data_IF_323857663907
#
_entry.id   IF_323857663907
#
_cell.length_a   1.000
_cell.length_b   1.000
_cell.length_c   1.000
_cell.angle_alpha   90.00
_cell.angle_beta   90.00
_cell.angle_gamma   90.00
#
_symmetry.space_group_name_H-M   'P 1'
#
loop_
_entity.id
_entity.type
_entity.pdbx_description
1 polymer ?
#
# COMPACT_ATOMS: atom_id res chain seq x y z
N UNK A 1 -34.59 -11.57 14.22
CA UNK A 1 -33.84 -10.91 13.79
C UNK A 1 -35.20 -10.58 12.17
N UNK A 2 -35.91 -9.41 12.37
CA UNK A 2 -36.85 -9.61 11.65
C UNK A 2 -36.32 -8.48 10.44
N UNK A 3 -37.15 -8.85 9.12
CA UNK A 3 -36.34 -8.29 7.71
C UNK A 3 -36.65 -7.06 8.04
N UNK A 4 -37.46 -6.12 8.95
CA UNK A 4 -37.36 -4.56 9.20
C UNK A 4 -36.19 -4.28 9.91
N UNK A 5 -35.67 -5.03 10.96
CA UNK A 5 -34.66 -4.38 11.64
C UNK A 5 -33.22 -4.59 10.63
N UNK A 6 -33.22 -6.02 10.09
CA UNK A 6 -32.19 -5.86 9.07
C UNK A 6 -31.99 -4.89 8.12
N UNK A 7 -33.15 -4.35 7.93
CA UNK A 7 -33.34 -3.37 6.75
C UNK A 7 -32.76 -1.40 7.35
N UNK A 8 -32.89 -1.82 8.64
CA UNK A 8 -32.57 -0.62 9.68
C UNK A 8 -31.46 -0.38 9.37
N UNK A 9 -30.83 -1.56 9.90
CA UNK A 9 -29.24 -1.70 9.98
C UNK A 9 -28.37 -1.96 8.90
N UNK A 10 -28.63 -1.94 7.66
CA UNK A 10 -28.64 -1.62 6.18
C UNK A 10 -28.74 0.14 5.86
N UNK A 11 -29.54 0.61 6.52
CA UNK A 11 -29.27 1.92 6.22
C UNK A 11 -28.55 2.69 7.23
N UNK A 12 -28.60 2.16 8.44
CA UNK A 12 -27.59 2.99 9.50
C UNK A 12 -26.03 2.45 8.99
N UNK A 13 -26.06 1.36 7.99
CA UNK A 13 -24.31 0.98 7.51
C UNK A 13 -23.80 2.54 6.76
N UNK A 14 -24.77 2.36 5.93
CA UNK A 14 -24.68 3.10 4.33
C UNK A 14 -24.37 4.55 4.71
N UNK A 15 -25.37 5.51 6.04
CA UNK A 15 -25.21 6.34 7.04
C UNK A 15 -24.20 6.45 7.60
N UNK A 16 -23.45 5.80 8.43
CA UNK A 16 -21.93 5.86 9.14
C UNK A 16 -21.33 5.67 8.75
N UNK A 17 -20.75 4.70 7.34
CA UNK A 17 -20.34 4.60 6.18
C UNK A 17 -19.62 5.65 5.32
N UNK A 18 -20.62 6.80 5.27
CA UNK A 18 -20.19 7.94 4.58
C UNK A 18 -19.89 9.32 5.82
N UNK A 19 -20.72 9.36 7.10
CA UNK A 19 -20.11 10.30 8.00
C UNK A 19 -18.62 9.57 8.54
N UNK A 20 -17.98 8.29 8.22
CA UNK A 20 -17.11 8.00 8.83
C UNK A 20 -16.44 8.38 7.38
N UNK A 21 -16.14 8.60 6.37
CA UNK A 21 -15.64 8.79 5.26
C UNK A 21 -15.35 10.26 5.22
N UNK A 22 -16.37 10.77 5.31
CA UNK A 22 -16.54 12.52 5.47
C UNK A 22 -15.63 13.15 6.66
N UNK A 23 -15.64 12.08 7.42
CA UNK A 23 -14.44 12.57 9.01
C UNK A 23 -12.84 12.16 8.61
N UNK A 24 -12.99 11.11 7.81
CA UNK A 24 -11.12 10.82 6.87
C UNK A 24 -10.80 11.84 5.98
N UNK A 25 -11.96 12.13 5.41
CA UNK A 25 -11.64 13.45 4.65
C UNK A 25 -11.35 14.37 4.99
N UNK A 26 -12.28 14.92 6.04
CA UNK A 26 -12.14 16.70 6.72
C UNK A 26 -10.81 16.28 7.54
N UNK A 27 -10.05 14.96 8.13
CA UNK A 27 -8.89 14.93 8.83
C UNK A 27 -7.40 15.08 7.59
N UNK A 28 -7.89 14.27 6.67
CA UNK A 28 -6.94 14.64 5.41
C UNK A 28 -6.78 16.26 4.98
N UNK A 29 -7.67 16.58 4.92
CA UNK A 29 -8.29 17.92 4.37
C UNK A 29 -7.40 19.22 5.10
N UNK A 30 -7.95 18.88 6.41
CA UNK A 30 -7.06 19.58 7.72
C UNK A 30 -5.04 19.33 7.31
N UNK A 31 -5.09 18.13 7.34
CA UNK A 31 -3.58 18.00 7.48
C UNK A 31 -2.42 17.73 6.37
N UNK A 32 -3.37 17.87 5.52
CA UNK A 32 -2.64 18.08 3.74
C UNK A 32 -2.71 19.21 3.14
N UNK A 33 -4.02 19.98 3.91
CA UNK A 33 -4.51 21.32 2.77
C UNK A 33 -5.04 21.05 1.85
N UNK A 34 -5.19 19.77 1.54
CA UNK A 34 -5.99 19.31 -0.26
C UNK A 34 -6.82 18.42 0.15
N UNK A 35 -7.76 18.28 -0.77
CA UNK A 35 -8.80 16.92 -0.76
C UNK A 35 -8.10 15.40 -1.14
N UNK A 36 -8.08 14.78 -0.32
CA UNK A 36 -7.69 13.84 -0.46
C UNK A 36 -8.81 12.37 0.04
N UNK A 37 -9.17 11.73 -1.33
CA UNK A 37 -10.22 10.96 -0.79
C UNK A 37 -9.79 9.42 -0.10
N UNK A 38 -9.81 9.15 1.36
CA UNK A 38 -8.86 8.34 2.11
C UNK A 38 -10.09 6.97 2.26
N UNK A 39 -11.11 6.94 1.73
CA UNK A 39 -11.64 5.83 1.57
C UNK A 39 -10.89 4.21 0.95
N UNK A 40 -10.93 3.30 1.32
CA UNK A 40 -10.48 2.00 0.75
C UNK A 40 -11.28 2.00 -0.38
N UNK A 41 -12.66 1.95 -0.63
CA UNK A 41 -13.45 2.23 -1.76
C UNK A 41 -13.14 3.50 -2.60
N UNK A 42 -13.68 3.67 -3.75
CA UNK A 42 -13.51 4.48 -4.45
C UNK A 42 -14.54 5.68 -4.48
N UNK A 43 -15.95 5.25 -4.23
CA UNK A 43 -17.21 5.86 -3.68
C UNK A 43 -16.53 6.99 -2.26
N UNK A 44 -17.67 7.49 -1.76
CA UNK A 44 -17.91 8.24 -0.54
C UNK A 44 -18.26 7.53 0.94
N UNK A 45 -17.62 6.29 0.62
CA UNK A 45 -18.04 5.03 2.13
C UNK A 45 -16.31 5.22 2.42
N UNK A 46 -16.85 4.55 3.73
CA UNK A 46 -15.35 3.74 4.75
C UNK A 46 -16.16 2.64 5.44
N UNK A 47 -16.62 1.51 4.93
CA UNK A 47 -17.13 0.51 5.79
C UNK A 47 -16.87 -0.18 7.15
N UNK A 48 -15.64 0.50 7.21
CA UNK A 48 -15.26 0.16 8.43
C UNK A 48 -16.11 0.91 9.75
N UNK A 49 -16.17 1.80 9.35
CA UNK A 49 -16.92 2.88 10.73
C UNK A 49 -18.55 2.22 10.54
N UNK A 50 -18.93 2.15 9.21
CA UNK A 50 -20.58 1.73 9.34
C UNK A 50 -20.70 0.24 9.91
N UNK A 51 -19.62 -1.06 10.01
CA UNK A 51 -19.86 -1.93 10.40
C UNK A 51 -19.67 -1.75 12.28
N UNK A 52 -18.39 -0.86 12.15
CA UNK A 52 -18.39 -0.64 13.86
C UNK A 52 -19.46 0.13 14.47
N UNK A 53 -20.29 1.53 13.67
CA UNK A 53 -21.69 1.72 14.59
C UNK A 53 -22.32 0.94 14.55
N UNK A 54 -22.91 0.15 13.21
CA UNK A 54 -23.93 -1.27 13.14
C UNK A 54 -23.50 -1.87 14.32
N UNK A 55 -22.49 -2.64 14.77
CA UNK A 55 -22.66 -3.54 15.75
C UNK A 55 -22.40 -3.06 16.87
N UNK A 56 -22.13 -1.66 17.55
CA UNK A 56 -22.86 -0.97 18.27
C UNK A 56 -23.97 -0.68 18.93
N UNK A 57 -24.60 -0.42 17.66
CA UNK A 57 -25.96 -0.30 17.55
C UNK A 57 -26.57 -1.30 18.07
N UNK A 58 -26.22 -2.41 17.68
CA UNK A 58 -27.17 -3.42 17.58
C UNK A 58 -26.68 -4.38 18.96
N UNK A 59 -25.64 -4.61 19.15
CA UNK A 59 -25.10 -4.96 20.59
C UNK A 59 -24.95 -4.32 21.84
N UNK A 60 -24.48 -3.11 21.66
CA UNK A 60 -24.24 -2.50 23.05
C UNK A 60 -25.58 -1.30 23.03
N UNK A 61 -26.60 -1.31 22.21
CA UNK A 61 -27.76 -0.15 23.01
C UNK A 61 -28.38 -0.52 23.94
N UNK A 62 -28.68 -1.87 24.89
CA UNK A 62 -28.98 -2.40 25.54
C UNK A 62 -28.39 -1.58 26.53
N UNK A 63 -27.10 -1.51 26.76
CA UNK A 63 -26.27 -0.66 27.95
C UNK A 63 -25.93 0.55 27.85
N UNK A 64 -26.56 1.37 27.22
CA UNK A 64 -27.33 2.66 27.28
C UNK A 64 -27.39 3.26 28.30
N UNK A 65 -28.11 2.62 29.76
CA UNK A 65 -28.11 3.16 30.72
C UNK A 65 -26.87 3.06 31.59
N UNK A 66 -25.88 2.35 31.14
CA UNK A 66 -24.47 2.52 31.97
C UNK A 66 -23.87 2.86 31.05
N UNK A 67 -22.98 4.16 31.11
CA UNK A 67 -22.22 5.03 30.07
C UNK A 67 -21.15 4.36 30.23
N UNK A 68 -20.35 3.91 31.41
CA UNK A 68 -19.12 3.08 31.89
C UNK A 68 -19.42 1.51 30.78
N UNK A 69 -19.95 0.93 31.20
CA UNK A 69 -19.96 0.16 30.27
C UNK A 69 -20.36 -0.27 28.86
N UNK A 70 -21.30 0.70 28.56
CA UNK A 70 -21.27 1.45 27.31
C UNK A 70 -19.70 1.56 26.35
N UNK A 71 -18.78 2.27 27.13
CA UNK A 71 -17.95 3.20 26.76
C UNK A 71 -16.60 1.93 26.63
N UNK A 72 -16.74 1.01 27.92
CA UNK A 72 -15.78 -0.11 27.65
C UNK A 72 -16.15 -0.96 26.19
N UNK A 73 -17.81 -1.25 26.43
CA UNK A 73 -17.86 -2.73 25.23
C UNK A 73 -17.45 -1.87 23.94
N UNK A 74 -18.31 -0.78 23.95
CA UNK A 74 -17.61 0.01 22.26
C UNK A 74 -16.36 0.09 22.41
N UNK A 75 -15.10 0.40 23.10
CA UNK A 75 -13.96 0.37 22.84
C UNK A 75 -13.28 -1.03 22.58
N UNK A 76 -13.79 -2.46 23.44
CA UNK A 76 -13.76 -3.19 22.88
C UNK A 76 -13.71 -3.86 21.60
N UNK A 77 -15.18 -3.87 21.41
CA UNK A 77 -15.90 -4.28 20.14
C UNK A 77 -15.44 -3.20 18.68
N UNK A 78 -15.38 -2.17 18.36
CA UNK A 78 -14.25 -1.18 17.83
C UNK A 78 -13.06 -1.80 17.45
N UNK A 79 -12.66 -1.98 18.50
CA UNK A 79 -11.22 -2.77 18.51
C UNK A 79 -10.83 -3.81 17.93
N UNK A 80 -11.54 -4.73 17.98
CA UNK A 80 -11.94 -5.92 17.65
C UNK A 80 -12.42 -5.97 15.80
N UNK A 81 -12.58 -5.29 15.66
CA UNK A 81 -13.35 -4.97 13.83
C UNK A 81 -12.44 -4.24 13.76
N UNK A 82 -11.61 -3.05 13.80
CA UNK A 82 -10.39 -2.67 13.66
C UNK A 82 -9.41 -3.30 13.44
N UNK A 83 -8.88 -4.44 14.27
CA UNK A 83 -7.94 -5.67 14.16
C UNK A 83 -8.30 -6.29 13.11
N UNK A 84 -9.45 -6.91 13.17
CA UNK A 84 -10.52 -8.08 12.50
C UNK A 84 -10.16 -7.33 10.61
N UNK A 85 -10.66 -6.30 10.54
CA UNK A 85 -10.40 -5.69 9.73
C UNK A 85 -8.72 -5.50 9.03
N UNK A 86 -7.46 -4.93 9.39
CA UNK A 86 -6.89 -4.69 9.40
C UNK A 86 -6.10 -6.13 9.04
N UNK A 87 -6.40 -7.39 9.78
CA UNK A 87 -5.79 -8.69 9.31
C UNK A 87 -6.79 -9.32 8.07
N UNK A 88 -7.63 -9.21 7.68
CA UNK A 88 -8.25 -9.36 6.98
C UNK A 88 -7.49 -8.81 5.24
N UNK A 89 -7.28 -7.33 5.30
CA UNK A 89 -7.63 -6.42 4.65
C UNK A 89 -5.35 -6.99 4.70
N UNK A 90 -4.90 -7.73 5.14
CA UNK A 90 -3.53 -7.96 5.14
C UNK A 90 -3.29 -9.35 4.57
N UNK A 91 -4.00 -9.96 4.91
CA UNK A 91 -3.99 -11.51 4.43
C UNK A 91 -4.23 -11.86 3.12
N UNK A 92 -5.01 -10.90 2.88
CA UNK A 92 -6.19 -10.75 1.29
C UNK A 92 -5.44 -10.20 0.47
N UNK A 93 -4.84 -8.60 0.47
CA UNK A 93 -4.00 -8.08 -0.38
C UNK A 93 -2.56 -8.09 0.04
N UNK A 94 -2.21 -8.70 1.05
CA UNK A 94 -0.64 -8.87 1.45
C UNK A 94 -0.10 -7.19 1.36
N UNK A 95 -1.11 -6.18 1.69
CA UNK A 95 -1.15 -5.10 2.08
C UNK A 95 -1.42 -4.17 3.28
N UNK A 96 -0.39 -4.37 4.36
CA UNK A 96 -0.42 -3.29 5.18
C UNK A 96 -0.88 -1.87 5.38
N UNK A 97 -2.09 -1.71 5.67
CA UNK A 97 -2.57 -0.39 5.10
C UNK A 97 -2.01 0.83 6.09
N UNK A 98 -2.18 0.77 7.55
CA UNK A 98 -1.91 1.56 8.51
C UNK A 98 -1.05 0.70 9.51
N UNK A 99 -0.38 1.54 10.28
CA UNK A 99 0.76 0.50 11.05
C UNK A 99 1.07 1.60 12.21
N UNK A 100 0.45 1.10 13.53
CA UNK A 100 0.31 1.32 14.70
C UNK A 100 1.65 0.64 15.53
N UNK A 101 2.64 -0.29 14.83
CA UNK A 101 3.49 -0.79 15.64
C UNK A 101 4.52 -0.34 16.10
N UNK A 102 4.89 1.24 15.96
CA UNK A 102 5.52 2.15 16.95
C UNK A 102 4.54 2.65 18.34
N UNK A 103 3.14 2.34 18.15
CA UNK A 103 2.49 2.86 19.21
C UNK A 103 2.70 2.19 20.85
N UNK A 104 2.70 2.33 21.96
CA UNK A 104 2.70 1.47 22.64
C UNK A 104 1.22 0.85 23.07
N UNK A 105 1.50 -0.60 23.32
CA UNK A 105 0.41 -1.04 23.69
C UNK A 105 -0.67 -1.50 22.08
N UNK A 106 0.27 -1.75 21.72
CA UNK A 106 -0.39 -1.89 20.20
C UNK A 106 -0.35 -3.70 20.25
N UNK A 107 -1.76 -4.24 19.57
CA UNK A 107 -1.70 -5.72 18.82
C UNK A 107 -1.59 -5.61 17.28
N UNK A 108 -0.32 -6.16 16.73
CA UNK A 108 0.13 -6.57 15.51
C UNK A 108 0.29 -5.23 14.59
N UNK A 109 -0.26 -3.91 15.33
CA UNK A 109 0.67 -3.00 14.67
C UNK A 109 -0.96 -2.71 14.10
N UNK A 110 -2.15 -3.18 14.03
CA UNK A 110 -3.63 -3.19 13.62
C UNK A 110 -4.25 -1.93 14.34
N UNK A 111 -4.02 -2.21 16.02
CA UNK A 111 -4.67 -1.63 16.67
C UNK A 111 -4.02 -1.22 18.06
N UNK A 112 -4.02 -0.16 18.55
CA UNK A 112 -3.14 0.61 20.25
C UNK A 112 -4.26 1.30 20.94
N UNK A 113 -4.10 0.48 21.67
CA UNK A 113 -4.69 0.93 23.19
C UNK A 113 -5.40 2.76 23.02
N UNK A 114 -4.51 4.11 22.64
CA UNK A 114 -4.71 4.77 22.69
C UNK A 114 -6.27 5.64 21.71
N UNK A 115 -6.07 4.59 20.28
CA UNK A 115 -7.14 5.06 19.71
C UNK A 115 -8.26 4.28 19.76
N UNK A 116 -7.97 2.99 20.49
CA UNK A 116 -9.13 2.26 21.26
C UNK A 116 -10.09 2.73 21.86
N UNK A 117 -9.56 3.50 23.13
CA UNK A 117 -9.87 4.41 24.04
C UNK A 117 -10.74 5.68 23.47
N UNK A 118 -10.27 6.41 22.85
CA UNK A 118 -10.69 7.58 21.77
C UNK A 118 -12.37 6.87 20.73
N UNK A 119 -12.28 5.99 20.04
CA UNK A 119 -12.94 5.39 19.19
C UNK A 119 -14.47 4.58 20.70
N UNK A 120 -13.54 4.20 21.72
CA UNK A 120 -14.67 3.38 23.04
C UNK A 120 -15.52 5.22 22.91
N UNK A 121 -15.06 6.44 23.59
CA UNK A 121 -15.47 7.60 23.90
C UNK A 121 -16.07 8.42 22.64
N UNK A 122 -16.13 8.56 21.46
CA UNK A 122 -16.59 8.21 20.11
C UNK A 122 -17.87 7.57 19.73
N UNK A 123 -17.85 5.99 19.88
CA UNK A 123 -19.22 5.35 19.79
C UNK A 123 -20.41 5.58 21.28
N UNK A 124 -19.61 6.13 22.88
CA UNK A 124 -21.13 6.88 23.31
C UNK A 124 -21.61 7.86 22.40
N UNK A 125 -20.84 8.96 22.19
CA UNK A 125 -21.53 9.65 21.41
C UNK A 125 -22.75 9.91 20.56
N UNK A 126 -21.82 8.68 19.62
CA UNK A 126 -22.69 8.55 18.58
C UNK A 126 -23.97 7.93 19.10
N UNK A 127 -23.71 7.16 19.69
CA UNK A 127 -25.08 6.49 20.45
C UNK A 127 -26.18 7.50 21.21
N UNK A 128 -25.50 8.07 21.74
CA UNK A 128 -26.37 9.28 22.91
C UNK A 128 -26.51 10.05 21.96
N UNK A 129 -26.05 10.66 21.39
CA UNK A 129 -26.42 12.43 20.59
C UNK A 129 -26.65 11.73 19.22
N UNK A 130 -25.90 11.16 18.11
CA UNK A 130 -26.02 10.94 16.90
C UNK A 130 -26.88 10.23 16.68
N UNK A 131 -26.79 9.47 17.21
CA UNK A 131 -28.09 8.25 16.74
C UNK A 131 -29.55 8.29 17.01
N UNK A 132 -29.94 9.26 17.97
CA UNK A 132 -30.93 9.82 17.69
C UNK A 132 -31.65 10.15 16.76
N UNK A 133 -30.88 11.10 16.48
CA UNK A 133 -31.19 12.25 15.33
C UNK A 133 -31.17 11.38 13.76
N UNK A 134 -30.15 10.30 13.51
CA UNK A 134 -30.22 9.67 12.28
C UNK A 134 -31.34 8.89 12.64
N UNK A 135 -32.21 7.97 13.68
CA UNK A 135 -33.34 7.41 13.52
C UNK A 135 -34.54 8.20 13.36
N UNK A 136 -34.07 9.51 14.25
CA UNK A 136 -35.80 10.47 13.66
C UNK A 136 -35.38 11.07 12.28
N UNK A 137 -34.47 10.87 11.55
CA UNK A 137 -34.00 11.04 9.96
C UNK A 137 -34.71 10.08 9.42
N UNK A 138 -34.48 8.87 9.63
CA UNK A 138 -34.83 7.44 8.71
C UNK A 138 -36.44 7.12 8.89
N UNK A 139 -36.90 7.30 9.98
CA UNK A 139 -38.26 7.53 10.42
C UNK A 139 -39.40 7.94 9.20
N UNK A 140 -38.58 9.55 8.69
CA UNK A 140 -39.10 10.14 7.77
C UNK A 140 -38.92 9.51 6.36
N UNK A 141 -38.32 8.67 6.35
CA UNK A 141 -37.73 7.89 4.97
C UNK A 141 -39.25 6.90 4.62
N UNK A 142 -39.92 7.10 3.48
CA UNK A 142 -40.84 5.76 3.31
C UNK A 142 -40.54 4.61 3.10
N UNK A 143 -41.25 4.07 3.53
CA UNK A 143 -40.76 2.40 3.52
C UNK A 143 -40.13 1.80 1.87
N UNK A 144 -40.73 1.98 1.11
CA UNK A 144 -40.43 1.56 -0.47
C UNK A 144 -39.26 2.67 -1.08
N UNK A 145 -39.04 3.80 -0.65
CA UNK A 145 -38.16 4.66 -1.05
C UNK A 145 -36.61 4.53 -0.12
N UNK A 146 -36.99 4.20 0.39
CA UNK A 146 -35.74 3.42 1.16
C UNK A 146 -35.19 2.11 1.18
N UNK A 147 -35.98 0.96 0.91
CA UNK A 147 -35.80 -0.22 0.54
C UNK A 147 -35.49 -0.18 -1.42
N UNK A 148 -35.14 0.84 -2.24
CA UNK A 148 -34.98 0.93 -3.47
C UNK A 148 -33.65 1.83 -3.23
N UNK A 149 -33.02 3.09 -2.45
CA UNK A 149 -31.83 3.09 -2.13
C UNK A 149 -30.70 2.14 -1.67
N UNK A 150 -31.00 1.56 -0.65
CA UNK A 150 -30.28 0.35 0.02
C UNK A 150 -30.22 -0.60 -0.56
N UNK A 151 -30.93 -1.12 -1.77
CA UNK A 151 -31.08 -1.76 -2.74
C UNK A 151 -29.19 -1.07 -3.96
N UNK A 152 -30.18 -0.07 -4.08
CA UNK A 152 -28.99 0.77 -5.10
C UNK A 152 -27.49 0.64 -4.82
N UNK A 153 -27.58 1.10 -3.29
CA UNK A 153 -26.49 1.64 -2.37
C UNK A 153 -25.72 0.30 -2.53
N UNK A 154 -25.98 -1.18 -1.94
CA UNK A 154 -25.75 -2.31 -2.05
C UNK A 154 -25.15 -2.69 -3.64
N UNK A 155 -25.60 -2.30 -4.41
CA UNK A 155 -25.37 -2.86 -5.67
C UNK A 155 -24.13 -1.73 -6.18
N UNK A 156 -24.47 -0.91 -6.04
CA UNK A 156 -23.08 0.57 -5.98
C UNK A 156 -21.96 -0.11 -5.51
N UNK A 157 -22.03 -0.28 -4.16
CA UNK A 157 -20.91 -0.69 -2.96
C UNK A 157 -20.82 -1.64 -3.43
N UNK A 158 -21.19 -2.74 -3.93
CA UNK A 158 -20.32 -4.10 -4.29
C UNK A 158 -19.71 -4.54 -5.88
N UNK A 159 -20.26 -3.50 -6.45
CA UNK A 159 -19.31 -3.35 -7.82
C UNK A 159 -17.75 -2.36 -7.85
N UNK A 160 -18.25 -1.19 -6.49
CA UNK A 160 -17.17 -0.78 -5.98
C UNK A 160 -16.05 -1.46 -5.91
N UNK A 161 -16.08 -2.64 -4.57
CA UNK A 161 -15.57 -3.01 -4.02
C UNK A 161 -14.70 -4.45 -4.69
N UNK A 162 -15.43 -4.81 -5.99
CA UNK A 162 -14.99 -5.63 -7.09
C UNK A 162 -13.97 -4.63 -7.62
N UNK A 163 -14.18 -3.52 -8.44
CA UNK A 163 -13.33 -2.84 -8.74
C UNK A 163 -12.17 -2.09 -8.01
N UNK A 164 -11.94 -1.95 -6.66
CA UNK A 164 -10.92 -1.66 -5.88
C UNK A 164 -10.12 -3.18 -5.91
N UNK A 165 -11.02 -4.22 -5.26
CA UNK A 165 -10.40 -5.24 -4.77
C UNK A 165 -9.50 -6.09 -5.91
N UNK A 166 -10.03 -5.97 -7.42
CA UNK A 166 -9.52 -6.11 -8.23
C UNK A 166 -7.96 -5.47 -9.00
N UNK A 167 -8.38 -4.19 -8.28
CA UNK A 167 -7.27 -3.54 -8.85
C UNK A 167 -6.12 -3.30 -7.83
N UNK A 168 -6.64 -3.47 -6.90
CA UNK A 168 -4.89 -3.90 -5.98
C UNK A 168 -4.53 -5.05 -6.07
N UNK A 169 -5.18 -5.99 -5.95
CA UNK A 169 -4.55 -7.54 -7.23
C UNK A 169 -3.51 -7.41 -7.84
N UNK A 170 -4.12 -6.33 -8.95
CA UNK A 170 -3.45 -5.91 -10.15
C UNK A 170 -1.99 -5.27 -9.77
N UNK A 171 -2.52 -4.44 -8.90
CA UNK A 171 -0.82 -3.93 -8.47
C UNK A 171 -0.24 -4.98 -8.10
N UNK A 172 -0.18 -5.62 -6.65
CA UNK A 172 0.23 -6.50 -6.30
C UNK A 172 1.45 -7.33 -7.10
N UNK A 173 0.59 -7.98 -8.37
CA UNK A 173 1.06 -8.90 -9.69
C UNK A 173 2.15 -7.73 -10.74
N UNK A 174 1.99 -6.54 -10.37
CA UNK A 174 2.75 -5.50 -10.89
C UNK A 174 4.00 -4.78 -10.18
N UNK A 175 3.89 -5.22 -9.07
CA UNK A 175 5.17 -5.08 -7.95
C UNK A 175 5.95 -6.24 -7.95
N UNK A 176 5.28 -7.30 -8.05
CA UNK A 176 6.31 -8.64 -8.40
C UNK A 176 7.06 -8.40 -9.54
N UNK A 177 6.55 -8.32 -10.74
CA UNK A 177 6.91 -8.15 -11.96
C UNK A 177 8.85 -7.33 -11.61
N UNK A 178 8.11 -6.43 -11.24
CA UNK A 178 9.02 -4.68 -11.21
C UNK A 178 9.77 -5.42 -10.04
N UNK A 179 10.13 -6.21 -8.67
CA UNK A 179 11.25 -6.99 -8.13
C UNK A 179 11.72 -7.99 -8.95
N UNK A 180 10.85 -8.70 -10.18
CA UNK A 180 11.53 -9.79 -10.72
C UNK A 180 12.95 -9.10 -11.76
N UNK A 181 12.64 -7.92 -12.31
CA UNK A 181 13.07 -6.94 -12.91
C UNK A 181 14.40 -6.62 -12.30
N UNK A 182 14.28 -5.91 -10.94
CA UNK A 182 14.83 -5.26 -10.25
C UNK A 182 16.49 -6.57 -9.70
N UNK A 183 15.91 -7.75 -9.27
CA UNK A 183 16.47 -8.70 -9.16
C UNK A 183 17.03 -8.80 -10.22
N UNK A 184 17.00 -9.11 -11.10
CA UNK A 184 18.09 -9.14 -12.48
C UNK A 184 18.55 -8.12 -13.19
N UNK A 185 18.21 -6.82 -12.61
CA UNK A 185 19.69 -5.58 -12.73
C UNK A 185 20.83 -5.86 -11.63
N UNK A 186 19.67 -6.39 -10.37
CA UNK A 186 20.84 -6.58 -9.71
C UNK A 186 22.08 -7.69 -9.85
N UNK A 187 21.78 -9.12 -10.67
CA UNK A 187 22.56 -10.25 -10.65
C UNK A 187 23.49 -9.81 -11.68
N UNK A 188 22.86 -8.61 -12.75
CA UNK A 188 23.71 -8.20 -13.81
C UNK A 188 25.00 -7.17 -13.55
N UNK A 189 24.56 -6.40 -12.39
CA UNK A 189 24.83 -5.63 -11.88
C UNK A 189 26.48 -6.71 -10.95
N UNK A 190 25.94 -7.04 -10.07
CA UNK A 190 27.08 -8.11 -9.06
C UNK A 190 27.83 -9.09 -10.49
N UNK A 191 27.73 -9.40 -11.66
CA UNK A 191 27.73 -10.44 -12.52
C UNK A 191 29.15 -9.57 -12.83
N UNK A 192 28.96 -7.92 -13.26
CA UNK A 192 29.87 -7.03 -14.34
C UNK A 192 30.88 -6.48 -12.85
N UNK A 193 30.14 -6.26 -12.25
CA UNK A 193 31.17 -5.73 -10.32
C UNK A 193 32.66 -7.40 -10.42
N UNK A 194 31.61 -8.54 -10.14
CA UNK A 194 33.13 -9.56 -10.02
C UNK A 194 33.68 -9.75 -10.89
N UNK A 195 32.99 -10.06 -12.82
CA UNK A 195 33.62 -9.56 -13.55
C UNK A 195 35.10 -8.99 -13.94
N UNK A 196 34.89 -7.20 -13.43
CA UNK A 196 35.81 -6.06 -13.13
C UNK A 196 37.01 -6.48 -12.41
N UNK A 197 36.54 -6.89 -10.72
CA UNK A 197 36.99 -7.45 -9.96
C UNK A 197 37.88 -8.47 -10.49
N UNK A 198 37.85 -9.48 -10.40
CA UNK A 198 38.61 -10.48 -10.74
C UNK A 198 39.94 -10.45 -12.12
N UNK A 199 39.51 -9.93 -12.99
CA UNK A 199 40.45 -8.92 -14.32
C UNK A 199 41.06 -8.09 -13.65
N UNK A 200 41.11 -7.08 -12.44
CA UNK A 200 41.74 -6.65 -11.56
C UNK A 200 42.71 -7.16 -11.10
N UNK A 201 42.27 -8.31 -10.06
CA UNK A 201 43.25 -8.58 -9.40
C UNK A 201 44.33 -9.58 -10.26
N UNK A 202 43.89 -10.21 -11.31
CA UNK A 202 44.52 -11.26 -12.17
C UNK A 202 45.95 -10.22 -12.83
N UNK A 203 44.99 -8.51 -13.29
CA UNK A 203 46.14 -7.70 -14.01
C UNK A 203 47.40 -7.50 -12.90
N UNK A 204 47.29 -7.27 -11.63
CA UNK A 204 47.77 -6.89 -10.39
C UNK A 204 49.17 -7.95 -10.06
N UNK A 205 48.09 -9.66 -10.16
CA UNK A 205 49.09 -10.62 -9.65
C UNK A 205 50.10 -10.29 -11.12
N UNK A 206 49.91 -10.29 -12.05
CA UNK A 206 50.56 -10.75 -13.53
C UNK A 206 51.74 -9.21 -13.21
N UNK A 207 51.41 -8.17 -12.43
CA UNK A 207 52.45 -7.17 -12.47
C UNK A 207 53.29 -7.47 -11.69
N UNK A 208 52.89 -8.25 -10.65
CA UNK A 208 54.09 -8.62 -9.44
C UNK A 208 55.13 -9.72 -9.71
N UNK A 209 54.20 -10.69 -10.04
CA UNK A 209 55.24 -11.43 -11.01
C UNK A 209 55.97 -11.26 -11.92
N UNK A 210 55.75 -9.90 -12.94
CA UNK A 210 56.97 -9.23 -13.91
C UNK A 210 57.35 -8.35 -13.09
N UNK A 211 56.98 -7.77 -11.61
CA UNK A 211 57.88 -6.92 -11.38
C UNK A 211 59.36 -7.47 -10.78
N UNK A 212 58.92 -8.81 -10.98
CA UNK A 212 60.48 -10.05 -10.06
C UNK A 212 61.24 -10.50 -11.98
N UNK A 213 60.65 -10.35 -12.78
CA UNK A 213 61.19 -10.73 -14.17
C UNK A 213 62.02 -9.94 -14.92
N UNK A 214 61.54 -8.36 -14.67
CA UNK A 214 61.86 -7.11 -15.86
C UNK A 214 63.14 -7.03 -15.47
N UNK A 215 64.00 -7.42 -15.59
CA UNK A 215 65.36 -6.50 -15.37
C UNK A 215 65.71 -6.19 -17.30
N UNK A 216 65.55 -6.97 -18.03
CA UNK A 216 66.23 -7.29 -19.18
C UNK A 216 65.55 -6.80 -20.58
N UNK A 217 64.44 -6.72 -20.74
CA UNK A 217 63.66 -6.49 -21.77
C UNK A 217 62.14 -5.38 -21.78
N UNK A 218 63.21 -4.12 -22.05
CA UNK A 218 61.68 -3.15 -21.61
C UNK A 218 60.83 -3.09 -22.96
N UNK A 219 60.92 -3.09 -24.42
CA UNK A 219 60.52 -3.13 -25.44
C UNK A 219 59.51 -3.95 -26.38
N UNK A 220 60.23 -5.14 -26.31
CA UNK A 220 58.95 -6.05 -26.56
C UNK A 220 58.28 -6.48 -25.47
N UNK A 221 57.97 -5.65 -24.66
CA UNK A 221 57.13 -5.83 -23.76
C UNK A 221 56.03 -4.32 -23.76
N UNK A 222 56.26 -3.47 -24.29
CA UNK A 222 55.47 -2.22 -24.30
C UNK A 222 54.06 -2.73 -25.40
N UNK A 223 54.85 -3.17 -26.10
CA UNK A 223 54.27 -3.69 -27.65
C UNK A 223 53.00 -4.61 -27.50
N UNK A 224 53.57 -6.10 -26.72
CA UNK A 224 52.99 -6.88 -26.08
C UNK A 224 51.57 -6.55 -25.05
N UNK A 225 52.04 -5.69 -24.09
CA UNK A 225 51.10 -4.88 -23.39
C UNK A 225 49.89 -3.98 -23.77
N UNK A 226 49.98 -3.41 -25.59
CA UNK A 226 49.33 -2.62 -25.87
C UNK A 226 48.16 -3.27 -26.69
N UNK A 227 48.79 -5.11 -26.99
CA UNK A 227 48.45 -5.80 -28.33
C UNK A 227 47.37 -6.77 -27.04
N UNK A 228 47.29 -6.80 -25.99
CA UNK A 228 46.33 -7.50 -24.91
C UNK A 228 45.66 -6.47 -24.29
N UNK A 229 45.77 -4.85 -23.94
CA UNK A 229 45.14 -4.13 -23.63
C UNK A 229 43.72 -3.84 -24.96
N UNK A 230 44.50 -4.23 -26.23
CA UNK A 230 43.11 -3.84 -26.82
C UNK A 230 42.25 -5.31 -26.92
N UNK A 231 43.10 -6.34 -27.12
CA UNK A 231 41.88 -7.85 -26.70
C UNK A 231 41.27 -7.72 -25.26
N UNK A 232 41.59 -7.13 -24.18
CA UNK A 232 40.42 -6.75 -23.40
C UNK A 232 39.86 -6.17 -23.56
N UNK A 233 40.13 -4.93 -24.15
CA UNK A 233 39.08 -4.00 -24.47
C UNK A 233 38.15 -4.07 -25.18
N UNK A 234 38.42 -4.40 -26.44
CA UNK A 234 37.22 -5.57 -27.61
C UNK A 234 36.45 -6.19 -27.31
N UNK A 235 36.89 -7.34 -25.90
CA UNK A 235 36.33 -8.62 -25.50
C UNK A 235 35.45 -7.53 -24.77
N UNK A 236 35.65 -6.85 -24.14
CA UNK A 236 35.31 -5.88 -23.09
C UNK A 236 33.78 -4.79 -23.57
N UNK A 237 34.03 -4.59 -24.78
CA UNK A 237 33.72 -3.87 -25.57
C UNK A 237 31.92 -5.37 -26.28
N UNK A 238 32.45 -5.88 -26.68
CA UNK A 238 31.27 -7.16 -27.13
C UNK A 238 30.31 -7.25 -26.21
N UNK A 239 30.99 -8.02 -25.20
CA UNK A 239 29.72 -8.44 -23.71
C UNK A 239 29.49 -7.38 -23.03
N UNK A 240 30.09 -6.17 -23.05
CA UNK A 240 29.32 -4.82 -23.33
C UNK A 240 27.91 -4.25 -23.95
N UNK A 241 27.78 -4.58 -24.77
CA UNK A 241 26.63 -4.29 -25.98
C UNK A 241 25.41 -4.80 -25.79
N UNK A 242 25.84 -6.14 -25.68
CA UNK A 242 24.25 -7.37 -25.66
C UNK A 242 24.01 -7.08 -23.70
N UNK A 243 24.91 -6.82 -22.79
CA UNK A 243 24.52 -6.58 -21.62
C UNK A 243 24.48 -4.95 -21.50
N UNK A 244 24.61 -4.30 -22.52
CA UNK A 244 23.88 -2.59 -22.22
C UNK A 244 22.10 -3.07 -22.77
N UNK A 245 22.23 -3.51 -24.31
CA UNK A 245 20.92 -3.83 -24.47
C UNK A 245 20.14 -4.50 -23.53
N UNK A 246 20.53 -5.16 -22.97
CA UNK A 246 19.10 -6.03 -21.94
C UNK A 246 19.25 -5.38 -20.58
N UNK A 247 19.99 -4.43 -20.72
CA UNK A 247 19.99 -3.50 -19.29
C UNK A 247 18.62 -2.19 -19.65
N UNK A 248 19.20 -1.99 -21.07
CA UNK A 248 18.31 -0.75 -21.28
C UNK A 248 16.23 -1.58 -21.76
N UNK A 249 16.36 -3.12 -21.86
CA UNK A 249 15.42 -3.60 -22.48
C UNK A 249 14.43 -3.55 -21.12
N UNK A 250 15.38 -4.23 -20.01
CA UNK A 250 14.74 -4.31 -18.41
C UNK A 250 14.13 -3.45 -17.78
N UNK A 251 14.87 -1.69 -17.87
CA UNK A 251 14.80 -0.35 -17.79
C UNK A 251 13.29 0.36 -18.05
N UNK A 252 13.10 -0.18 -19.93
CA UNK A 252 12.30 -0.07 -20.51
C UNK A 252 10.98 -0.68 -20.26
N UNK A 253 10.93 -1.74 -20.14
CA UNK A 253 9.84 -2.55 -19.23
C UNK A 253 9.53 -2.06 -17.48
N UNK A 254 10.43 -1.90 -16.79
CA UNK A 254 10.49 -1.42 -15.46
C UNK A 254 9.48 0.37 -15.65
N UNK A 255 9.97 1.20 -16.68
CA UNK A 255 9.04 2.46 -17.06
C UNK A 255 7.90 2.53 -17.58
N UNK A 256 7.32 0.91 -18.25
CA UNK A 256 6.16 0.92 -18.81
C UNK A 256 5.90 0.90 -17.54
N UNK A 257 5.78 -0.35 -16.73
CA UNK A 257 4.99 -1.10 -15.44
C UNK A 257 5.10 0.31 -14.37
N UNK A 258 5.94 1.17 -14.27
CA UNK A 258 5.37 2.57 -13.83
C UNK A 258 4.54 3.26 -14.46
N UNK A 259 4.59 3.74 -15.67
CA UNK A 259 3.22 4.33 -16.48
C UNK A 259 1.71 3.59 -16.31
N UNK A 260 1.68 2.66 -16.66
CA UNK A 260 0.78 1.61 -16.56
C UNK A 260 0.31 1.50 -15.24
N UNK A 261 0.44 2.70 -14.10
CA UNK A 261 -0.20 2.27 -12.97
C UNK A 261 -1.85 2.76 -13.31
N UNK A 262 -2.63 2.45 -12.80
CA UNK A 262 -3.78 3.06 -12.97
C UNK A 262 -4.29 4.53 -11.94
N UNK A 263 -5.40 4.82 -12.30
CA UNK A 263 -6.08 6.12 -11.45
C UNK A 263 -6.25 6.12 -10.24
N UNK A 264 -6.80 5.07 -10.22
CA UNK A 264 -7.09 4.31 -8.87
C UNK A 264 -5.84 3.86 -8.29
N UNK A 265 -5.22 2.69 -8.31
CA UNK A 265 -3.82 2.53 -7.70
C UNK A 265 -3.02 3.85 -7.32
N UNK A 266 -3.40 4.52 -7.87
CA UNK A 266 -2.33 6.27 -7.74
C UNK A 266 -3.20 6.68 -6.32
N UNK A 267 -4.69 7.00 -6.83
CA UNK A 267 -5.27 7.20 -5.53
C UNK A 267 -5.37 6.48 -4.04
N UNK A 268 -5.10 5.42 -4.21
CA UNK A 268 -4.93 4.22 -3.14
C UNK A 268 -3.71 4.82 -2.63
N UNK A 269 -2.70 4.74 -2.76
CA UNK A 269 -1.14 4.92 -2.80
C UNK A 269 -1.70 6.44 -1.84
N UNK A 270 -2.25 7.31 -2.44
CA UNK A 270 -2.07 8.49 -1.96
C UNK A 270 -3.02 8.66 -0.73
N UNK A 271 -3.62 8.05 -0.66
CA UNK A 271 -4.96 7.80 0.60
C UNK A 271 -4.32 7.18 1.75
N UNK A 272 -3.42 5.87 1.51
CA UNK A 272 -3.25 5.10 2.23
C UNK A 272 -1.09 5.92 2.69
N UNK A 273 -0.54 7.21 3.03
CA UNK A 273 0.77 6.81 2.70
C UNK A 273 1.53 6.31 3.20
N UNK A 274 1.06 5.54 4.80
CA UNK A 274 1.89 4.45 5.09
C UNK A 274 1.47 2.98 4.81
N UNK A 275 0.87 2.72 3.81
CA UNK A 275 0.88 1.41 3.12
C UNK A 275 2.06 1.30 2.76
N UNK A 276 2.36 -0.18 3.38
CA UNK A 276 3.59 -1.10 2.93
C UNK A 276 3.05 -2.28 1.83
N UNK A 277 4.10 -2.86 0.67
CA UNK A 277 3.62 -4.49 0.54
C UNK A 277 4.30 -5.19 1.45
N UNK A 278 3.77 -6.29 1.46
CA UNK A 278 4.85 -7.33 2.40
C UNK A 278 5.57 -8.17 2.33
N UNK A 279 5.10 -8.06 0.96
CA UNK A 279 5.91 -8.95 -0.25
C UNK A 279 6.94 -8.19 -0.73
N UNK A 280 6.84 -6.98 -1.80
CA UNK A 280 7.27 -6.09 -2.36
C UNK A 280 7.49 -4.58 -1.82
N UNK A 281 8.11 -4.60 -0.52
CA UNK A 281 8.29 -3.66 -0.23
C UNK A 281 9.47 -2.59 -0.52
N UNK A 282 10.20 -2.85 -1.29
CA UNK A 282 11.30 -1.93 -2.21
C UNK A 282 10.84 -1.79 -3.46
N UNK A 283 10.42 -2.56 -4.08
CA UNK A 283 9.14 -1.97 -5.47
C UNK A 283 8.01 -1.40 -5.36
N UNK A 284 7.79 -1.50 -3.84
CA UNK A 284 6.37 -0.67 -4.02
C UNK A 284 6.64 0.98 -3.57
N UNK A 285 8.09 0.90 -2.85
CA UNK A 285 8.44 2.06 -2.30
C UNK A 285 8.91 2.90 -3.28
N UNK A 286 9.69 2.53 -4.51
CA UNK A 286 10.23 3.06 -5.74
C UNK A 286 8.80 3.30 -6.41
N UNK A 287 7.88 2.46 -6.76
CA UNK A 287 6.90 2.96 -7.78
C UNK A 287 5.67 3.99 -6.92
N UNK A 288 5.96 4.17 -5.65
CA UNK A 288 5.61 5.02 -5.20
C UNK A 288 6.31 6.19 -5.41
N UNK A 289 7.73 6.47 -5.07
CA UNK A 289 8.63 7.75 -5.40
C UNK A 289 8.50 8.35 -7.04
N UNK A 290 8.87 7.11 -8.18
CA UNK A 290 8.86 7.61 -9.29
C UNK A 290 7.47 7.84 -9.62
N UNK A 291 6.50 7.41 -9.16
CA UNK A 291 5.03 8.04 -9.18
C UNK A 291 5.01 9.78 -9.08
N UNK A 292 5.54 10.30 -7.64
CA UNK A 292 5.34 11.65 -7.06
C UNK A 292 6.46 12.61 -7.98
N UNK A 293 7.45 11.95 -8.77
CA UNK A 293 8.45 12.54 -9.11
C UNK A 293 7.44 12.71 -10.36
N UNK A 294 7.54 12.10 -11.33
CA UNK A 294 6.42 11.99 -12.54
C UNK A 294 5.23 13.20 -12.33
N UNK A 295 5.03 14.00 -11.24
CA UNK A 295 3.83 13.87 -11.04
C UNK A 295 4.27 15.62 -10.14
N UNK A 296 5.43 16.08 -10.36
CA UNK A 296 6.14 17.03 -10.27
C UNK A 296 6.96 17.72 -10.94
N UNK A 297 7.07 17.02 -12.67
CA UNK A 297 7.59 17.38 -13.91
C UNK A 297 6.24 17.64 -14.74
N UNK A 298 4.59 17.43 -14.22
CA UNK A 298 3.78 18.00 -14.83
C UNK A 298 3.12 19.33 -14.44
#
# INVERSE_FOLDING_TARGET
>A
MTAQHLYYLFQCFFIYAFLGWCTEVAFAAFKERRFVNRGFLNGPICPVYGFGVVAVIHFLTPLRSNLLLLYLGSAILVTAIEWLTGFILEKVFHNKWWDYSNMPLNLNGYVCLLFSLIWGAFCVFIVDVFHPLIDTLLSHIPFLVGIILVCILVIAGLADLYVTASGILKLNKRLEKMQAIADELHQISDKLGESIYKRTITAMEKQEEFKDTVSEKQEEFKSAIFEKQEAISDTLADVSDEVKERIALLRRSYLENVKATSHMQKRIMKAFPKMQSRNYKESFEDLRNKLKEMSLKK
#
